data_IF_297739303214
#
_entry.id   IF_297739303214
#
_cell.length_a   1.000
_cell.length_b   1.000
_cell.length_c   1.000
_cell.angle_alpha   90.00
_cell.angle_beta   90.00
_cell.angle_gamma   90.00
#
_symmetry.space_group_name_H-M   'P 1'
#
loop_
_entity.id
_entity.type
_entity.pdbx_description
1 polymer ?
#
# COMPACT_ATOMS: atom_id res chain seq x y z
N UNK A 1 19.14 29.15 7.86
CA UNK A 1 18.62 27.50 7.09
C UNK A 1 19.27 26.62 7.89
N UNK A 2 19.21 25.71 7.55
CA UNK A 2 19.72 24.43 8.27
C UNK A 2 19.22 23.22 7.04
N UNK A 3 20.33 22.35 6.19
CA UNK A 3 19.83 21.66 5.29
C UNK A 3 20.19 19.93 5.89
N UNK A 4 19.33 19.59 5.71
CA UNK A 4 18.17 17.83 6.32
C UNK A 4 19.06 17.03 5.43
N UNK A 5 19.64 16.23 5.54
CA UNK A 5 19.66 14.80 5.05
C UNK A 5 19.09 13.58 5.27
N UNK A 6 18.41 12.95 4.81
CA UNK A 6 17.53 11.76 5.39
C UNK A 6 18.36 10.13 4.59
N UNK A 7 18.20 9.16 5.49
CA UNK A 7 19.12 8.04 4.90
C UNK A 7 18.24 7.53 3.29
N UNK A 8 17.62 8.12 2.89
CA UNK A 8 16.87 8.41 1.33
C UNK A 8 17.86 8.96 0.14
N UNK A 9 18.75 9.35 0.68
CA UNK A 9 19.55 10.36 -0.03
C UNK A 9 18.94 11.82 -0.10
N UNK A 10 17.44 11.97 0.04
CA UNK A 10 17.10 12.81 -0.31
C UNK A 10 17.59 14.34 0.78
N UNK A 11 17.25 15.37 0.39
CA UNK A 11 17.97 16.96 1.04
C UNK A 11 16.79 17.93 0.95
N UNK A 12 16.55 18.66 2.45
CA UNK A 12 15.78 19.43 2.61
C UNK A 12 16.00 20.77 2.92
N UNK A 13 15.84 22.00 3.09
CA UNK A 13 16.13 22.75 3.45
C UNK A 13 15.18 23.50 4.79
N UNK A 14 15.34 23.45 5.90
CA UNK A 14 14.59 24.18 6.77
C UNK A 14 15.40 25.09 7.87
N UNK A 15 14.03 25.22 8.68
CA UNK A 15 14.61 26.28 10.00
C UNK A 15 14.73 25.55 11.18
N UNK A 16 15.87 26.25 12.11
CA UNK A 16 15.76 25.53 13.42
C UNK A 16 14.73 25.33 14.10
N UNK A 17 14.05 25.96 14.45
CA UNK A 17 12.81 26.24 15.23
C UNK A 17 11.62 25.05 14.83
N UNK A 18 11.93 24.38 13.57
CA UNK A 18 11.03 23.34 12.90
C UNK A 18 11.87 22.24 13.31
N UNK A 19 13.06 21.91 13.42
CA UNK A 19 14.06 20.77 13.82
C UNK A 19 14.15 20.39 15.11
N UNK A 20 13.58 19.17 15.47
CA UNK A 20 13.17 18.77 16.74
C UNK A 20 13.94 17.59 16.87
N UNK A 21 14.91 17.70 18.34
CA UNK A 21 15.36 16.42 18.13
C UNK A 21 14.18 15.31 19.24
N UNK A 22 14.42 13.62 19.61
CA UNK A 22 13.72 13.12 20.63
C UNK A 22 13.60 13.25 21.91
N UNK A 23 14.50 13.86 22.37
CA UNK A 23 14.96 14.13 23.58
C UNK A 23 14.21 15.82 24.13
N UNK A 24 13.87 17.26 23.00
CA UNK A 24 13.19 18.23 22.88
C UNK A 24 11.70 18.01 23.01
N UNK A 25 11.34 19.05 23.66
CA UNK A 25 9.94 19.61 23.54
C UNK A 25 8.74 19.51 22.45
N UNK A 26 8.28 18.43 21.82
CA UNK A 26 7.73 18.08 20.34
C UNK A 26 6.31 18.84 20.49
N UNK A 27 5.79 19.93 19.60
CA UNK A 27 4.57 20.46 19.23
C UNK A 27 3.60 19.78 19.76
N UNK A 28 2.30 19.96 21.09
CA UNK A 28 1.19 19.30 20.98
C UNK A 28 1.07 18.53 19.90
N UNK A 29 0.22 18.65 18.81
CA UNK A 29 0.08 18.69 17.46
C UNK A 29 0.48 17.47 17.11
N UNK A 30 1.84 17.43 17.22
CA UNK A 30 2.99 16.46 16.87
C UNK A 30 3.01 15.42 17.66
N UNK A 31 3.31 15.65 19.18
CA UNK A 31 3.09 14.26 20.15
C UNK A 31 1.77 13.74 19.94
N UNK A 32 0.08 14.34 19.40
CA UNK A 32 -0.93 13.65 19.62
C UNK A 32 -0.99 12.58 18.51
N UNK A 33 -0.07 12.85 17.36
CA UNK A 33 0.04 12.21 15.82
C UNK A 33 0.95 11.00 16.57
N UNK A 34 2.02 10.82 17.45
CA UNK A 34 3.19 9.83 17.98
C UNK A 34 2.41 9.11 18.57
N UNK A 35 1.62 8.32 18.22
CA UNK A 35 1.38 6.86 19.00
C UNK A 35 1.73 5.93 18.54
N UNK A 36 1.62 5.05 19.92
CA UNK A 36 2.89 3.52 19.27
C UNK A 36 1.81 3.07 18.20
N UNK A 37 0.90 3.28 18.09
CA UNK A 37 -0.59 2.47 17.37
C UNK A 37 0.00 2.40 15.82
N UNK A 38 0.88 3.74 15.45
CA UNK A 38 1.33 3.93 14.36
C UNK A 38 2.47 3.69 13.38
N UNK A 39 3.15 3.13 14.50
CA UNK A 39 4.66 2.43 14.78
C UNK A 39 4.17 1.31 14.41
N UNK A 40 4.31 0.96 13.33
CA UNK A 40 4.86 -0.50 12.72
C UNK A 40 3.69 -1.53 12.67
N UNK A 41 2.49 -1.35 13.35
CA UNK A 41 1.86 -2.36 13.63
C UNK A 41 1.17 -3.51 11.96
N UNK A 42 1.60 -2.65 11.11
CA UNK A 42 1.19 -3.66 10.14
C UNK A 42 2.12 -3.46 8.81
N UNK A 43 3.15 -3.81 9.45
CA UNK A 43 4.15 -4.04 8.28
C UNK A 43 4.22 -5.22 7.87
N UNK A 44 3.55 -6.66 8.53
CA UNK A 44 3.43 -7.37 8.11
C UNK A 44 1.92 -7.79 6.99
N UNK A 45 0.79 -6.60 7.40
CA UNK A 45 0.19 -6.66 6.43
C UNK A 45 0.10 -5.97 5.16
N UNK A 46 1.26 -5.13 5.05
CA UNK A 46 1.66 -4.27 3.89
C UNK A 46 3.03 -4.60 3.06
N UNK A 47 3.68 -5.57 3.44
CA UNK A 47 5.61 -5.97 3.58
C UNK A 47 5.66 -7.03 3.71
N UNK A 48 4.74 -8.14 4.56
CA UNK A 48 4.16 -9.22 4.80
C UNK A 48 5.27 -10.30 3.40
N UNK A 49 6.26 -11.29 3.75
CA UNK A 49 6.55 -12.29 2.81
C UNK A 49 5.27 -12.93 2.31
N UNK A 50 4.49 -12.93 2.79
CA UNK A 50 2.76 -13.90 2.13
C UNK A 50 2.18 -12.68 1.35
N UNK A 51 2.62 -11.27 1.41
CA UNK A 51 1.64 -10.36 0.50
C UNK A 51 2.58 -10.51 -0.87
N UNK A 52 3.81 -10.56 -0.61
CA UNK A 52 4.84 -9.88 -1.72
C UNK A 52 4.87 -11.17 -2.82
N UNK A 53 4.77 -12.53 -2.00
CA UNK A 53 4.99 -14.02 -2.65
C UNK A 53 3.77 -14.04 -3.28
N UNK A 54 2.17 -13.68 -3.58
CA UNK A 54 1.10 -13.23 -3.70
C UNK A 54 -0.02 -14.47 -3.24
N UNK A 55 0.24 -15.49 -2.69
CA UNK A 55 0.00 -16.48 -2.56
C UNK A 55 -1.69 -16.48 -2.48
N UNK A 56 -2.44 -15.54 -1.76
CA UNK A 56 -3.43 -15.66 -0.98
C UNK A 56 -4.49 -14.52 -1.43
N UNK A 57 -4.90 -13.36 -3.07
CA UNK A 57 -5.58 -13.06 -2.80
C UNK A 57 -6.96 -13.69 -3.04
N UNK A 58 -7.46 -13.25 -2.20
CA UNK A 58 -8.96 -13.46 -2.15
C UNK A 58 -9.71 -13.46 -3.16
N UNK A 59 -10.22 -14.92 -3.75
CA UNK A 59 -10.80 -15.13 -4.88
C UNK A 59 -12.46 -14.15 -5.25
N UNK A 60 -12.01 -13.58 -5.51
CA UNK A 60 -13.55 -12.45 -5.79
C UNK A 60 -14.51 -13.20 -6.16
N UNK A 61 -15.46 -13.24 -5.58
CA UNK A 61 -16.71 -14.26 -6.06
C UNK A 61 -18.14 -13.10 -5.88
N UNK A 62 -19.04 -13.08 -7.70
CA UNK A 62 -19.73 -12.30 -7.75
C UNK A 62 -21.27 -12.73 -6.99
N UNK A 63 -21.65 -11.13 -6.28
CA UNK A 63 -22.44 -11.27 -5.82
C UNK A 63 -23.73 -11.82 -6.38
N UNK A 64 -24.27 -12.33 -5.14
CA UNK A 64 -25.76 -12.86 -5.19
C UNK A 64 -26.67 -12.67 -6.13
N UNK A 65 -26.48 -11.08 -6.58
CA UNK A 65 -27.74 -10.31 -7.18
C UNK A 65 -27.09 -10.26 -8.71
N UNK A 66 -26.65 -10.72 -9.13
CA UNK A 66 -25.75 -10.94 -10.26
C UNK A 66 -26.17 -12.03 -11.11
N UNK A 67 -26.32 -13.47 -10.46
CA UNK A 67 -26.40 -14.56 -10.79
C UNK A 67 -27.35 -14.83 -12.03
N UNK A 68 -27.95 -14.25 -12.27
CA UNK A 68 -29.19 -14.52 -13.41
C UNK A 68 -29.24 -13.25 -14.27
N UNK A 69 -27.63 -12.59 -14.54
CA UNK A 69 -27.17 -11.50 -15.55
C UNK A 69 -26.18 -12.03 -16.59
N UNK A 70 -26.38 -11.91 -17.71
CA UNK A 70 -25.42 -12.08 -18.37
C UNK A 70 -23.67 -12.35 -17.96
N UNK A 71 -23.51 -11.85 -17.19
CA UNK A 71 -22.15 -11.65 -16.62
C UNK A 71 -21.95 -13.18 -15.95
N UNK A 72 -22.71 -13.41 -15.52
CA UNK A 72 -22.75 -15.11 -14.66
C UNK A 72 -22.43 -15.91 -16.07
N UNK A 73 -23.20 -15.62 -16.95
CA UNK A 73 -22.97 -16.81 -18.12
C UNK A 73 -21.65 -17.59 -18.20
N UNK A 74 -21.83 -18.82 -18.09
CA UNK A 74 -20.44 -19.68 -18.81
C UNK A 74 -19.97 -19.13 -20.16
N UNK A 75 -20.25 -18.72 -21.12
CA UNK A 75 -20.34 -18.47 -22.27
C UNK A 75 -19.40 -16.98 -22.06
N UNK A 76 -20.07 -16.21 -21.64
CA UNK A 76 -19.61 -14.72 -21.91
C UNK A 76 -18.31 -14.67 -20.48
N UNK A 77 -18.39 -15.47 -19.30
CA UNK A 77 -17.08 -15.70 -18.85
C UNK A 77 -16.06 -16.25 -19.18
N UNK A 78 -16.34 -17.33 -19.76
CA UNK A 78 -15.20 -18.04 -21.07
C UNK A 78 -14.21 -16.84 -21.81
N UNK A 79 -14.98 -16.05 -22.54
CA UNK A 79 -14.66 -14.94 -23.38
C UNK A 79 -13.88 -14.04 -22.81
N UNK A 80 -14.08 -13.27 -21.91
CA UNK A 80 -13.84 -12.42 -21.22
C UNK A 80 -12.27 -12.69 -20.45
N UNK A 81 -12.52 -13.96 -19.90
CA UNK A 81 -10.74 -14.63 -19.71
C UNK A 81 -10.27 -14.62 -20.81
N UNK A 82 -10.34 -14.91 -21.32
CA UNK A 82 -9.62 -15.77 -23.10
C UNK A 82 -9.00 -13.76 -23.68
N UNK A 83 -10.08 -13.08 -23.56
CA UNK A 83 -9.64 -11.57 -24.42
C UNK A 83 -8.82 -11.06 -23.38
N UNK A 84 -8.87 -11.18 -21.93
CA UNK A 84 -7.67 -10.70 -21.02
C UNK A 84 -6.63 -11.27 -20.55
N UNK A 85 -6.31 -12.73 -20.75
CA UNK A 85 -4.86 -13.21 -21.32
C UNK A 85 -3.89 -12.04 -21.61
N UNK A 86 -3.72 -11.44 -21.10
CA UNK A 86 -2.24 -10.11 -21.48
C UNK A 86 -1.03 -11.15 -20.64
N UNK A 87 0.00 -12.19 -21.83
CA UNK A 87 0.60 -12.19 -22.21
C UNK A 87 1.73 -11.19 -21.76
N UNK A 88 2.13 -11.14 -19.87
CA UNK A 88 3.06 -10.60 -19.61
C UNK A 88 4.35 -11.51 -20.03
N UNK A 89 4.76 -10.93 -20.94
CA UNK A 89 6.40 -11.18 -21.33
C UNK A 89 7.31 -10.94 -20.62
N UNK A 90 7.88 -11.07 -19.83
CA UNK A 90 9.62 -10.70 -19.06
C UNK A 90 10.40 -10.49 -20.25
N UNK A 91 10.35 -9.60 -20.52
CA UNK A 91 11.63 -9.34 -21.23
C UNK A 91 12.18 -9.39 -20.41
N UNK A 92 13.60 -10.59 -21.38
CA UNK A 92 15.04 -10.57 -20.60
C UNK A 92 15.77 -8.88 -20.75
#
# INVERSE_FOLDING_TARGET
MYQVEFEDGSQIAMKREDIYTLDEELPKRVKARFSTASDMRFEDTFYGTDIIQGEKKRQRVLSSRFKNEYVDDPVYRTFLKSSFQKKCQKRQ
#
